data_IF_855876927515
#
_entry.id   IF_855876927515
#
_cell.length_a   1.000
_cell.length_b   1.000
_cell.length_c   1.000
_cell.angle_alpha   90.00
_cell.angle_beta   90.00
_cell.angle_gamma   90.00
#
_symmetry.space_group_name_H-M   'P 1'
#
loop_
_entity.id
_entity.type
_entity.pdbx_description
1 polymer ?
#
# COMPACT_ATOMS: atom_id res chain seq x y z
N UNK A 1 16.33 1.75 -18.71
CA UNK A 1 15.94 2.15 -17.69
C UNK A 1 14.40 1.76 -17.45
N UNK A 2 13.28 1.97 -16.67
CA UNK A 2 12.58 1.62 -16.69
C UNK A 2 11.36 3.11 -17.03
N UNK A 3 10.41 3.09 -17.87
CA UNK A 3 9.85 4.68 -18.17
C UNK A 3 8.29 4.61 -17.01
N UNK A 4 8.36 2.89 -16.03
CA UNK A 4 6.91 2.90 -15.26
C UNK A 4 7.70 3.10 -13.73
N UNK A 5 6.67 3.61 -13.11
CA UNK A 5 6.63 2.91 -11.64
C UNK A 5 5.20 1.87 -11.12
N UNK A 6 5.51 1.76 -10.20
CA UNK A 6 4.24 0.72 -9.30
C UNK A 6 4.24 1.91 -8.10
N UNK A 7 2.98 2.35 -7.99
CA UNK A 7 2.31 3.10 -6.82
C UNK A 7 0.99 2.29 -6.25
N UNK A 8 1.20 2.25 -4.82
CA UNK A 8 0.32 1.34 -4.18
C UNK A 8 -0.13 1.98 -3.63
N UNK A 9 -1.30 2.29 -3.10
CA UNK A 9 -2.04 3.57 -2.32
C UNK A 9 -3.04 2.68 -1.67
N UNK A 10 -2.82 3.39 -0.09
CA UNK A 10 -3.81 2.51 0.87
C UNK A 10 -4.19 1.54 1.17
N UNK A 11 -3.14 0.37 0.88
CA UNK A 11 -3.31 -0.81 1.12
C UNK A 11 -2.84 -1.29 2.76
N UNK A 12 -3.60 -0.46 3.46
CA UNK A 12 -3.12 -0.61 5.11
C UNK A 12 -4.49 -1.74 5.89
N UNK A 13 -4.19 -1.94 6.72
CA UNK A 13 -4.86 -3.20 7.46
C UNK A 13 -6.01 -2.30 7.82
N UNK A 14 -6.32 -1.54 8.58
CA UNK A 14 -7.53 -0.58 9.20
C UNK A 14 -8.79 -0.17 7.60
N UNK A 15 -7.75 -0.21 6.41
CA UNK A 15 -9.08 0.57 5.49
C UNK A 15 -9.12 -1.21 4.69
N UNK A 16 -8.52 -2.13 4.89
CA UNK A 16 -8.67 -3.59 4.28
C UNK A 16 -9.82 -4.06 5.06
N UNK A 17 -9.39 -3.80 6.44
CA UNK A 17 -10.68 -4.36 7.61
C UNK A 17 -11.78 -4.18 7.13
N UNK A 18 -11.74 -2.77 6.91
CA UNK A 18 -13.47 -2.81 6.44
C UNK A 18 -14.28 -2.18 5.22
N UNK A 19 -13.63 -2.90 4.27
CA UNK A 19 -13.70 -3.26 3.26
C UNK A 19 -14.84 -3.98 3.01
N UNK A 20 -15.40 -4.14 2.08
CA UNK A 20 -16.88 -5.47 1.80
C UNK A 20 -15.99 -6.84 1.55
N UNK A 21 -16.72 -7.62 1.87
CA UNK A 21 -16.01 -8.79 1.74
C UNK A 21 -15.87 -9.31 0.10
N UNK A 22 -17.01 -9.03 -1.02
CA UNK A 22 -17.10 -8.76 -2.08
C UNK A 22 -15.66 -8.00 -3.17
N UNK A 23 -15.06 -7.41 -1.79
CA UNK A 23 -13.65 -7.03 -2.46
C UNK A 23 -12.39 -7.96 -2.41
N UNK A 24 -11.94 -9.19 -1.36
CA UNK A 24 -10.94 -9.86 -1.72
C UNK A 24 -9.90 -9.89 -1.74
N UNK A 25 -9.89 -8.60 -0.40
CA UNK A 25 -8.74 -8.58 -0.45
C UNK A 25 -7.66 -9.76 -0.59
N UNK A 26 -7.63 -10.40 -0.10
CA UNK A 26 -6.07 -11.72 -0.60
C UNK A 26 -5.82 -11.50 -2.01
N UNK A 27 -6.88 -11.59 -2.82
CA UNK A 27 -6.50 -11.85 -4.28
C UNK A 27 -6.05 -10.68 -4.47
N UNK A 28 -6.65 -9.03 -4.27
CA UNK A 28 -6.07 -7.65 -4.49
C UNK A 28 -4.11 -8.18 -4.33
N UNK A 29 -4.25 -8.12 -3.05
CA UNK A 29 -3.22 -8.41 -2.04
C UNK A 29 -1.98 -9.21 -3.03
N UNK A 30 -2.41 -10.81 -3.66
CA UNK A 30 -1.52 -11.01 -4.55
C UNK A 30 -1.47 -10.07 -6.11
N UNK A 31 -2.03 -10.28 -6.54
CA UNK A 31 -2.27 -9.07 -7.43
C UNK A 31 -1.36 -8.05 -7.30
N UNK A 32 -1.11 -7.64 -6.52
CA UNK A 32 -0.10 -6.35 -6.28
C UNK A 32 1.07 -6.51 -5.83
N UNK A 33 1.16 -7.71 -5.32
CA UNK A 33 2.62 -8.41 -4.86
C UNK A 33 3.45 -9.14 -6.55
N UNK A 34 2.49 -9.69 -7.34
CA UNK A 34 2.89 -10.17 -8.61
C UNK A 34 3.43 -8.66 -9.55
N UNK A 35 2.76 -7.73 -9.63
CA UNK A 35 3.01 -6.19 -10.13
C UNK A 35 4.53 -5.73 -9.61
N UNK A 36 4.38 -5.48 -8.08
CA UNK A 36 6.04 -4.91 -7.34
C UNK A 36 6.73 -6.29 -7.73
N UNK A 37 6.40 -7.33 -7.43
CA UNK A 37 8.15 -8.49 -8.07
C UNK A 37 8.09 -7.74 -9.63
N UNK A 38 7.07 -8.01 -10.43
CA UNK A 38 7.93 -7.86 -11.87
C UNK A 38 8.49 -6.11 -11.87
N UNK A 39 8.17 -5.00 -11.18
CA UNK A 39 8.49 -3.80 -11.63
C UNK A 39 9.74 -4.03 -11.01
N UNK A 40 10.39 -4.38 -9.62
CA UNK A 40 11.49 -4.82 -9.38
C UNK A 40 12.39 -5.85 -9.97
N UNK A 41 12.13 -6.77 -10.66
CA UNK A 41 12.86 -7.53 -11.93
C UNK A 41 13.15 -5.95 -12.84
N UNK A 42 12.41 -5.43 -13.20
CA UNK A 42 12.48 -4.48 -14.08
C UNK A 42 13.37 -3.51 -13.97
N UNK A 43 12.97 -3.17 -12.85
CA UNK A 43 14.46 -2.12 -12.06
C UNK A 43 13.27 -0.98 -12.25
N UNK A 44 12.31 -1.17 -12.06
CA UNK A 44 10.84 -0.17 -12.22
C UNK A 44 10.81 0.56 -10.87
N UNK A 45 10.84 1.64 -9.97
CA UNK A 45 10.91 2.04 -8.72
C UNK A 45 9.51 1.36 -8.23
N UNK A 46 9.04 0.83 -7.18
CA UNK A 46 8.21 0.93 -6.20
C UNK A 46 7.43 1.79 -4.79
N UNK A 47 6.55 2.27 -4.98
CA UNK A 47 6.31 3.27 -3.71
C UNK A 47 5.21 3.23 -3.39
N UNK A 48 4.91 2.53 -2.24
CA UNK A 48 3.82 2.34 -1.22
C UNK A 48 3.19 3.86 -0.65
N UNK A 49 2.03 4.02 -0.67
CA UNK A 49 1.69 5.51 -0.04
C UNK A 49 0.47 5.29 0.99
N UNK A 50 0.97 5.54 1.99
CA UNK A 50 0.41 5.54 3.43
C UNK A 50 -0.49 6.64 4.12
N UNK A 51 -1.57 6.74 4.11
CA UNK A 51 -2.68 7.71 4.35
C UNK A 51 -2.27 7.84 5.97
N UNK A 52 -2.38 9.07 6.24
CA UNK A 52 -2.13 9.71 8.30
C UNK A 52 -3.36 9.55 8.41
N UNK A 53 -3.94 8.72 8.90
CA UNK A 53 -5.68 9.38 9.37
C UNK A 53 -5.98 9.88 11.11
N UNK A 54 -6.55 10.54 11.13
CA UNK A 54 -7.50 11.36 12.09
C UNK A 54 -7.32 10.69 13.81
N UNK A 55 -7.52 10.66 14.43
CA UNK A 55 -7.33 10.04 15.68
C UNK A 55 -8.51 9.39 16.31
N UNK A 56 -10.09 9.63 15.29
CA UNK A 56 -10.82 8.46 15.12
C UNK A 56 -10.99 7.41 14.18
N UNK A 57 -10.20 7.59 13.32
CA UNK A 57 -9.94 7.20 11.93
C UNK A 57 -9.03 5.81 12.45
N UNK A 58 -9.12 4.23 11.59
CA UNK A 58 -8.59 2.93 12.14
C UNK A 58 -7.05 2.84 11.46
N UNK A 59 -6.86 3.83 10.55
CA UNK A 59 -5.71 4.52 10.53
C UNK A 59 -4.86 5.70 10.85
N UNK A 60 -4.55 5.74 12.23
CA UNK A 60 -3.68 6.95 12.79
C UNK A 60 -2.66 6.26 12.72
N UNK A 61 -1.14 6.60 12.75
CA UNK A 61 0.20 6.22 12.69
C UNK A 61 0.34 5.79 14.01
N UNK A 62 1.37 4.79 14.00
CA UNK A 62 2.15 4.39 15.24
C UNK A 62 1.06 2.96 15.67
N UNK A 63 -0.37 3.15 14.83
CA UNK A 63 -1.38 1.84 15.32
C UNK A 63 -1.62 0.77 14.62
N UNK A 64 -1.55 -0.87 14.49
CA UNK A 64 -1.75 -1.76 13.63
C UNK A 64 -2.41 -1.40 12.24
N UNK A 65 -3.71 -0.72 12.44
CA UNK A 65 -4.53 -0.15 11.52
C UNK A 65 -3.58 0.41 10.27
N UNK A 66 -2.69 1.69 10.81
CA UNK A 66 -2.12 2.56 9.92
C UNK A 66 -1.02 1.54 9.25
N UNK A 67 -0.83 0.54 10.08
CA UNK A 67 0.11 -0.39 9.04
C UNK A 67 0.11 -1.15 7.46
N UNK A 68 0.70 -1.02 7.08
CA UNK A 68 0.75 -1.95 5.29
C UNK A 68 0.20 -3.36 6.18
N UNK A 69 -0.55 -3.85 4.86
CA UNK A 69 -1.02 -5.19 5.16
C UNK A 69 0.05 -6.03 4.87
N UNK A 70 0.30 -7.09 6.15
CA UNK A 70 0.99 -7.96 6.05
C UNK A 70 1.42 -8.89 5.01
N UNK A 71 0.49 -9.07 4.41
CA UNK A 71 0.72 -10.15 3.10
C UNK A 71 1.59 -9.35 1.81
N UNK A 72 1.67 -8.11 2.08
CA UNK A 72 2.36 -6.95 0.92
C UNK A 72 3.92 -7.51 0.83
N UNK A 73 4.35 -7.12 -0.17
CA UNK A 73 5.85 -7.90 -0.18
C UNK A 73 6.76 -6.55 -0.53
N UNK A 74 6.92 -5.89 0.69
CA UNK A 74 7.47 -4.78 0.51
C UNK A 74 9.28 -4.80 0.61
N UNK A 75 10.30 -4.16 -0.47
CA UNK A 75 11.18 -4.44 -0.58
C UNK A 75 12.15 -3.45 0.01
N UNK A 76 13.33 -3.25 0.25
CA UNK A 76 13.98 -3.06 1.04
C UNK A 76 14.74 -1.35 0.31
N UNK A 77 14.29 -1.43 -1.19
CA UNK A 77 14.57 -0.42 -1.83
C UNK A 77 13.17 0.23 -1.99
N UNK A 78 12.30 0.04 -1.88
CA UNK A 78 10.68 0.52 -2.23
C UNK A 78 10.61 1.84 -1.30
N UNK A 79 9.99 2.71 -2.00
CA UNK A 79 9.80 4.13 -1.30
C UNK A 79 8.47 4.09 -0.41
N UNK A 80 8.58 4.69 0.32
CA UNK A 80 7.08 5.00 1.79
C UNK A 80 7.01 6.66 1.27
N UNK A 81 5.78 6.63 1.03
CA UNK A 81 5.32 8.47 1.19
C UNK A 81 4.01 8.00 2.26
N UNK A 82 4.52 9.26 3.15
CA UNK A 82 2.70 9.23 4.14
C UNK A 82 2.49 10.74 3.51
N UNK A 83 0.48 10.34 3.52
CA UNK A 83 -0.17 11.99 2.97
C UNK A 83 -1.52 11.72 3.92
N UNK A 84 -1.65 12.93 4.37
CA UNK A 84 -2.69 13.12 5.14
C UNK A 84 -3.38 13.57 4.52
N UNK A 85 -4.03 13.72 2.98
CA UNK A 85 -5.20 14.69 2.70
C UNK A 85 -5.57 12.76 1.89
N UNK A 86 -6.62 13.02 1.41
CA UNK A 86 -7.47 11.64 0.84
C UNK A 86 -6.75 12.20 -0.62
N UNK A 87 -6.16 12.87 -1.64
CA UNK A 87 -5.52 13.21 -2.28
C UNK A 87 -4.07 12.83 -2.34
N UNK A 88 -3.51 11.70 -3.35
CA UNK A 88 -2.11 11.60 -3.20
C UNK A 88 -1.33 12.73 -3.29
N UNK A 89 -1.87 13.14 -4.73
CA UNK A 89 -1.35 14.25 -5.34
C UNK A 89 -1.41 15.95 -5.66
#
# INVERSE_FOLDING_TARGET
MADTAVIVIDMQRGLLQRARPAYRPDDVVAGINRLTAAARAANAPVCFVQHDGDADDDIVPGTPGWELHDALSVGSGDWRIRKQMSDAF
#
